data_IF_974565094632
#
_entry.id   IF_974565094632
#
_cell.length_a   1.000
_cell.length_b   1.000
_cell.length_c   1.000
_cell.angle_alpha   90.00
_cell.angle_beta   90.00
_cell.angle_gamma   90.00
#
_symmetry.space_group_name_H-M   'P 1'
#
loop_
_entity.id
_entity.type
_entity.pdbx_description
1 polymer ?
#
# COMPACT_ATOMS: atom_id res chain seq x y z
N UNK A 1 1.48 0.07 -29.78
CA UNK A 1 -0.22 -0.35 -28.59
C UNK A 1 -0.83 -0.06 -27.62
N UNK A 2 -1.85 0.86 -27.97
CA UNK A 2 -2.26 2.07 -26.57
C UNK A 2 -2.27 1.00 -25.13
N UNK A 3 -2.30 1.43 -24.32
CA UNK A 3 -1.59 0.75 -22.79
C UNK A 3 -3.45 0.52 -22.95
N UNK A 4 -3.57 -0.31 -21.83
CA UNK A 4 -4.79 -0.95 -21.49
C UNK A 4 -5.62 -0.20 -20.67
N UNK A 5 -4.79 0.88 -19.92
CA UNK A 5 -5.42 1.35 -18.62
C UNK A 5 -5.52 3.07 -19.14
N UNK A 6 -5.12 2.91 -20.85
CA UNK A 6 -4.95 4.89 -20.91
C UNK A 6 -6.32 5.89 -21.14
N UNK A 7 -7.69 4.88 -21.17
CA UNK A 7 -8.92 5.10 -20.52
C UNK A 7 -9.21 5.81 -19.36
N UNK A 8 -8.47 5.05 -18.19
CA UNK A 8 -8.51 5.63 -16.83
C UNK A 8 -7.44 6.03 -16.31
N UNK A 9 -6.31 5.84 -16.75
CA UNK A 9 -5.33 6.17 -16.04
C UNK A 9 -4.86 8.02 -15.61
N UNK A 10 -6.00 8.56 -16.32
CA UNK A 10 -5.42 10.27 -16.44
C UNK A 10 -6.86 10.18 -16.09
N UNK A 11 -7.91 10.16 -15.55
CA UNK A 11 -8.84 10.39 -14.67
C UNK A 11 -8.89 11.22 -13.68
N UNK A 12 -9.72 12.58 -13.95
CA UNK A 12 -9.36 13.55 -13.08
C UNK A 12 -10.72 12.81 -11.51
N UNK A 13 -9.62 13.16 -10.22
CA UNK A 13 -10.59 12.56 -9.12
C UNK A 13 -11.90 13.68 -9.20
N UNK A 14 -13.01 12.23 -9.00
CA UNK A 14 -14.22 13.77 -8.91
C UNK A 14 -15.16 13.57 -7.59
N UNK A 15 -14.81 14.49 -6.65
CA UNK A 15 -15.23 14.61 -4.85
C UNK A 15 -16.81 14.12 -5.50
N UNK A 16 -17.24 13.90 -4.20
CA UNK A 16 -18.88 13.31 -3.87
C UNK A 16 -19.28 14.46 -4.05
N UNK A 17 -20.46 15.30 -4.17
CA UNK A 17 -21.41 16.61 -3.44
C UNK A 17 -22.49 15.92 -2.76
N UNK A 18 -22.81 14.80 -2.18
CA UNK A 18 -23.72 14.09 -1.73
C UNK A 18 -23.13 13.71 -0.04
N UNK A 19 -22.35 13.12 -0.14
CA UNK A 19 -21.59 12.35 0.44
C UNK A 19 -20.53 12.66 0.73
N UNK A 20 -19.77 14.13 2.09
CA UNK A 20 -18.77 14.18 2.96
C UNK A 20 -18.06 13.47 2.62
N UNK A 21 -16.41 13.45 2.18
CA UNK A 21 -15.37 12.55 2.46
C UNK A 21 -15.12 12.39 4.22
N UNK A 22 -14.60 10.89 4.36
CA UNK A 22 -14.08 11.21 6.02
C UNK A 22 -13.21 12.06 6.56
N UNK A 23 -13.10 13.11 7.53
CA UNK A 23 -12.66 13.21 8.20
C UNK A 23 -11.22 12.75 8.60
N UNK A 24 -9.91 13.37 8.47
CA UNK A 24 -8.28 12.62 8.33
C UNK A 24 -8.37 11.57 9.71
N UNK A 25 -8.88 12.44 11.05
CA UNK A 25 -8.95 11.27 12.42
C UNK A 25 -9.28 9.87 12.17
N UNK A 26 -11.00 10.04 11.72
CA UNK A 26 -11.66 8.83 11.45
C UNK A 26 -11.01 7.69 10.77
N UNK A 27 -10.08 8.33 9.54
CA UNK A 27 -9.07 7.55 8.28
C UNK A 27 -8.30 7.11 9.30
N UNK A 28 -7.14 7.68 10.39
CA UNK A 28 -6.43 7.32 11.15
C UNK A 28 -7.11 6.40 12.14
N UNK A 29 -8.18 6.55 12.73
CA UNK A 29 -8.57 5.60 13.66
C UNK A 29 -8.88 3.90 13.35
N UNK A 30 -8.99 3.86 11.43
CA UNK A 30 -9.28 2.78 11.05
C UNK A 30 -8.07 1.73 11.25
N UNK A 31 -6.96 2.54 11.55
CA UNK A 31 -5.48 1.60 11.48
C UNK A 31 -5.14 1.89 12.91
N UNK A 32 -5.95 2.44 13.79
CA UNK A 32 -5.13 2.07 15.24
C UNK A 32 -5.01 0.72 15.72
N UNK A 33 -6.01 -0.14 16.03
CA UNK A 33 -5.43 -1.71 16.04
C UNK A 33 -4.27 -2.15 15.92
N UNK A 34 -3.70 -1.25 15.08
CA UNK A 34 -1.83 -1.95 14.30
C UNK A 34 -1.06 -0.70 15.12
N UNK A 35 -1.11 0.03 15.88
CA UNK A 35 -0.36 0.81 16.62
C UNK A 35 0.43 0.44 17.37
N UNK A 36 0.02 -1.16 17.97
CA UNK A 36 1.02 -2.06 18.88
C UNK A 36 2.30 -2.43 17.73
N UNK A 37 2.61 -2.54 16.40
CA UNK A 37 3.43 -2.65 15.89
C UNK A 37 4.93 -1.14 16.10
N UNK A 38 4.07 -0.18 16.49
CA UNK A 38 5.01 0.73 17.04
C UNK A 38 6.14 0.51 18.29
N UNK A 39 7.05 0.32 17.52
CA UNK A 39 8.70 -0.28 18.52
C UNK A 39 8.83 -1.81 18.14
N UNK A 40 8.31 -1.91 17.06
CA UNK A 40 8.89 -3.29 16.70
C UNK A 40 9.43 -3.24 15.08
N UNK A 41 9.94 -1.89 15.08
CA UNK A 41 10.67 -1.44 13.90
C UNK A 41 11.32 -2.19 13.52
N UNK A 42 12.12 -2.82 14.30
CA UNK A 42 13.64 -3.79 14.32
C UNK A 42 13.49 -5.22 13.56
N UNK A 43 12.49 -5.99 14.22
CA UNK A 43 11.49 -7.22 13.18
C UNK A 43 10.96 -6.59 12.00
N UNK A 44 10.48 -5.78 11.72
CA UNK A 44 10.02 -5.17 10.74
C UNK A 44 10.64 -5.45 9.38
N UNK A 45 12.10 -4.51 9.88
CA UNK A 45 13.08 -4.49 8.91
C UNK A 45 14.20 -5.29 8.60
N UNK A 46 14.03 -6.27 10.05
CA UNK A 46 14.76 -8.11 9.67
C UNK A 46 13.65 -8.71 8.71
N UNK A 47 12.86 -8.84 8.72
CA UNK A 47 11.36 -9.44 7.93
C UNK A 47 11.53 -8.97 6.56
N UNK A 48 11.57 -7.52 6.10
CA UNK A 48 11.56 -6.79 4.61
C UNK A 48 12.91 -7.36 4.08
N UNK A 49 14.01 -7.17 4.90
CA UNK A 49 15.80 -7.81 4.14
C UNK A 49 15.40 -9.30 3.61
N UNK A 50 14.56 -10.19 4.22
CA UNK A 50 14.42 -11.50 4.39
C UNK A 50 13.33 -12.11 3.37
N UNK A 51 12.44 -10.86 2.80
CA UNK A 51 11.74 -11.16 2.09
C UNK A 51 12.07 -10.41 0.65
N UNK A 52 12.91 -9.85 0.68
CA UNK A 52 13.66 -9.11 -0.48
C UNK A 52 14.74 -10.44 -1.19
N UNK A 53 15.31 -10.94 0.08
CA UNK A 53 16.06 -11.91 -0.36
C UNK A 53 15.42 -13.06 -1.36
N UNK A 54 14.31 -13.43 -0.40
CA UNK A 54 13.47 -14.40 -1.07
C UNK A 54 12.95 -13.91 -2.77
N UNK A 55 12.52 -12.68 -2.79
CA UNK A 55 11.84 -12.74 -3.86
C UNK A 55 13.02 -12.49 -4.81
N UNK A 56 14.51 -12.22 -4.66
CA UNK A 56 15.49 -12.14 -5.53
C UNK A 56 15.99 -13.38 -6.20
N UNK A 57 15.86 -14.53 -4.71
CA UNK A 57 16.04 -15.76 -5.27
C UNK A 57 14.48 -16.78 -6.24
N UNK A 58 13.56 -16.12 -6.19
CA UNK A 58 12.35 -16.51 -6.51
C UNK A 58 12.45 -16.14 -8.40
N UNK A 59 13.70 -15.00 -8.63
CA UNK A 59 13.20 -14.37 -9.86
C UNK A 59 14.49 -15.23 -10.64
N UNK A 60 15.66 -15.10 -9.74
CA UNK A 60 16.35 -16.50 -10.11
C UNK A 60 16.82 -17.65 -10.38
N UNK A 61 15.16 -18.34 -10.16
CA UNK A 61 14.87 -19.81 -10.01
C UNK A 61 13.75 -19.87 -10.95
N UNK A 62 13.31 -18.79 -11.21
CA UNK A 62 12.13 -18.87 -12.40
C UNK A 62 13.06 -18.28 -14.14
N UNK A 63 14.22 -18.45 -14.22
CA UNK A 63 14.91 -18.19 -15.51
C UNK A 63 15.82 -19.34 -15.79
#
# INVERSE_FOLDING_TARGET
MPNKHDDIINIKYKKSTKYPLMPLEKRAAQFAPFSVLKGFDEAIEKMKKEMERKLEKSIYINE
#
